data_IF_876367757355
#
_entry.id   IF_876367757355
#
_cell.length_a   1.000
_cell.length_b   1.000
_cell.length_c   1.000
_cell.angle_alpha   90.00
_cell.angle_beta   90.00
_cell.angle_gamma   90.00
#
_symmetry.space_group_name_H-M   'P 1'
#
loop_
_entity.id
_entity.type
_entity.pdbx_description
1 polymer ?
#
# COMPACT_ATOMS: atom_id res chain seq x y z
N UNK A 1 -20.83 17.95 -7.76
CA UNK A 1 -19.35 17.22 -8.22
C UNK A 1 -19.17 16.85 -6.62
N UNK A 2 -18.93 15.35 -6.74
CA UNK A 2 -18.87 14.59 -5.72
C UNK A 2 -17.35 14.99 -5.58
N UNK A 3 -16.59 15.70 -4.29
CA UNK A 3 -15.53 15.29 -4.30
C UNK A 3 -15.15 14.09 -3.52
N UNK A 4 -15.18 13.37 -4.28
CA UNK A 4 -14.60 11.93 -3.42
C UNK A 4 -12.88 12.21 -3.69
N UNK A 5 -12.27 11.74 -2.10
CA UNK A 5 -10.74 11.92 -2.11
C UNK A 5 -10.08 10.80 -3.34
N UNK A 6 -8.86 11.41 -3.70
CA UNK A 6 -8.38 10.51 -4.66
C UNK A 6 -7.60 9.70 -3.65
N UNK A 7 -8.04 8.49 -3.89
CA UNK A 7 -7.12 7.33 -2.91
C UNK A 7 -6.34 7.03 -3.83
N UNK A 8 -5.04 8.15 -3.78
CA UNK A 8 -3.89 7.80 -4.14
C UNK A 8 -2.54 7.48 -3.45
N UNK A 9 -2.67 6.98 -1.95
CA UNK A 9 -2.12 6.30 -1.46
C UNK A 9 -0.93 7.32 -0.91
N UNK A 10 -1.18 8.69 -0.59
CA UNK A 10 0.15 9.77 -0.19
C UNK A 10 -0.13 9.78 0.96
N UNK A 11 -1.60 9.44 2.14
CA UNK A 11 -1.46 10.22 3.16
C UNK A 11 -2.76 8.99 3.60
N UNK A 12 -2.63 8.74 5.17
CA UNK A 12 -3.67 7.80 5.79
C UNK A 12 -5.20 8.61 5.31
N UNK A 13 -5.43 9.43 5.40
CA UNK A 13 -6.69 9.50 4.52
C UNK A 13 -6.81 9.47 3.24
N UNK A 14 -6.11 8.93 2.59
CA UNK A 14 -6.33 9.26 0.94
C UNK A 14 -5.28 7.64 0.45
N UNK A 15 -5.26 6.65 1.55
CA UNK A 15 -5.03 5.19 1.80
C UNK A 15 -5.39 4.68 0.58
N UNK A 16 -4.64 3.84 -0.28
CA UNK A 16 -4.55 3.00 -1.56
C UNK A 16 -5.97 1.89 -0.37
N UNK A 17 -7.16 1.68 -0.68
CA UNK A 17 -8.04 0.67 -0.03
C UNK A 17 -7.63 -0.65 -0.46
N UNK A 18 -7.18 -1.63 -0.28
CA UNK A 18 -6.81 -3.24 -0.36
C UNK A 18 -8.33 -4.15 0.43
N UNK A 19 -9.07 -4.20 -0.49
CA UNK A 19 -10.08 -4.92 0.00
C UNK A 19 -10.37 -6.52 -0.99
N UNK A 20 -11.68 -6.99 -0.71
CA UNK A 20 -11.70 -8.46 -1.23
C UNK A 20 -11.03 -9.68 -0.99
N UNK A 21 -9.68 -9.60 -0.42
CA UNK A 21 -8.85 -10.66 -0.36
C UNK A 21 -9.40 -11.39 0.79
N UNK A 22 -8.42 -12.72 0.52
CA UNK A 22 -9.46 -13.69 1.67
C UNK A 22 -8.18 -14.08 2.46
N UNK A 23 -7.30 -13.74 2.88
CA UNK A 23 -6.59 -13.91 3.59
C UNK A 23 -4.82 -12.70 3.48
N UNK A 24 -3.72 -12.71 4.24
CA UNK A 24 -2.93 -11.81 4.80
C UNK A 24 -2.17 -11.70 3.65
N UNK A 25 -1.97 -13.27 2.67
CA UNK A 25 -1.23 -13.07 1.63
C UNK A 25 -1.90 -12.79 0.49
N UNK A 26 -2.67 -12.88 0.21
CA UNK A 26 -3.33 -12.11 -1.05
C UNK A 26 -3.55 -10.65 -0.70
N UNK A 27 -3.53 -9.97 0.63
CA UNK A 27 -3.49 -8.41 0.99
C UNK A 27 -2.19 -8.30 0.80
N UNK A 28 -1.11 -8.62 1.05
CA UNK A 28 0.21 -8.33 0.61
C UNK A 28 0.53 -8.42 -0.96
N UNK A 29 -0.16 -9.43 -1.36
CA UNK A 29 0.14 -9.55 -2.95
C UNK A 29 -0.29 -8.49 -3.78
N UNK A 30 -1.33 -7.85 -3.42
CA UNK A 30 -2.04 -6.88 -3.69
C UNK A 30 -1.52 -5.68 -3.70
N UNK A 31 -1.04 -5.47 -2.74
CA UNK A 31 -0.61 -4.47 -2.56
C UNK A 31 0.99 -4.58 -3.26
N UNK A 32 1.84 -5.19 -3.60
CA UNK A 32 2.97 -5.50 -4.27
C UNK A 32 2.62 -5.64 -5.75
N UNK A 33 1.39 -5.95 -6.64
CA UNK A 33 1.14 -5.69 -7.63
C UNK A 33 0.90 -4.02 -7.79
N UNK A 34 0.11 -3.60 -6.78
CA UNK A 34 0.06 -2.36 -7.32
C UNK A 34 1.04 -1.29 -7.01
N UNK A 35 2.37 -1.79 -6.89
CA UNK A 35 3.26 -1.16 -6.91
C UNK A 35 4.24 -1.53 -8.41
N UNK A 36 3.97 -2.85 -8.70
CA UNK A 36 4.31 -3.20 -9.73
C UNK A 36 3.74 -2.31 -11.39
N UNK A 37 2.01 -2.42 -10.82
CA UNK A 37 1.14 -1.82 -11.89
C UNK A 37 2.09 -0.03 -12.25
N UNK A 38 2.15 0.46 -10.52
CA UNK A 38 2.12 2.57 -11.43
C UNK A 38 4.24 2.24 -11.60
N UNK A 39 4.89 1.42 -11.24
CA UNK A 39 6.22 1.43 -10.69
C UNK A 39 6.93 1.07 -11.91
N UNK A 40 6.48 -0.43 -12.28
CA UNK A 40 6.97 -1.29 -13.16
C UNK A 40 7.69 -2.25 -11.71
N UNK A 41 8.70 -3.61 -12.67
CA UNK A 41 8.96 -4.94 -11.76
C UNK A 41 9.86 -3.65 -10.55
N UNK A 42 9.47 -4.91 -9.97
CA UNK A 42 10.48 -4.95 -8.32
C UNK A 42 11.89 -5.51 -8.71
N UNK A 43 12.90 -4.33 -8.76
CA UNK A 43 14.56 -4.15 -8.93
C UNK A 43 14.83 -3.80 -10.26
N UNK A 44 13.59 -3.62 -10.72
CA UNK A 44 14.24 -2.91 -11.85
C UNK A 44 13.34 -0.98 -11.87
N UNK A 45 12.27 -1.19 -11.84
CA UNK A 45 11.52 0.17 -11.50
C UNK A 45 11.31 0.53 -10.48
N UNK A 46 11.59 -0.14 -8.97
CA UNK A 46 12.00 0.39 -7.62
C UNK A 46 12.29 -0.45 -7.15
N UNK A 47 13.06 -0.60 -5.61
CA UNK A 47 13.79 -1.19 -4.62
C UNK A 47 12.78 -0.69 -3.85
N UNK A 48 12.11 -1.51 -2.37
CA UNK A 48 11.73 -1.41 -0.98
C UNK A 48 13.04 -0.92 -0.40
N UNK A 49 12.38 0.20 0.46
CA UNK A 49 13.72 0.36 1.17
C UNK A 49 12.88 0.82 2.97
N UNK A 50 11.67 0.85 2.70
CA UNK A 50 11.33 0.68 4.53
C UNK A 50 9.27 0.02 3.94
N UNK A 51 9.44 -1.11 5.19
CA UNK A 51 8.06 -1.19 5.25
C UNK A 51 7.49 -1.52 6.64
N UNK A 52 6.60 -1.18 7.10
CA UNK A 52 6.07 -0.26 8.44
C UNK A 52 4.44 -0.58 8.81
N UNK A 53 3.90 -1.56 9.55
CA UNK A 53 2.24 -0.95 9.89
C UNK A 53 2.10 -0.09 11.05
N UNK A 54 1.02 0.36 10.25
CA UNK A 54 0.53 1.76 11.40
C UNK A 54 -0.78 1.28 11.58
N UNK A 55 -0.70 1.60 13.26
CA UNK A 55 -2.36 1.44 13.81
C UNK A 55 -2.62 2.54 13.76
N UNK A 56 -3.60 3.19 13.40
CA UNK A 56 -4.28 4.90 13.58
C UNK A 56 -6.17 4.56 13.76
N UNK A 57 -6.44 5.42 14.81
CA UNK A 57 -7.94 5.41 15.21
C UNK A 57 -8.82 3.93 15.03
N UNK A 58 -8.34 3.11 15.08
CA UNK A 58 -8.66 1.56 14.96
C UNK A 58 -8.70 1.04 13.47
N UNK A 59 -7.72 1.43 12.76
CA UNK A 59 -7.19 0.84 11.70
C UNK A 59 -5.77 0.92 11.48
N UNK A 60 -6.04 -0.57 10.57
CA UNK A 60 -4.40 -0.86 10.21
C UNK A 60 -4.24 -0.62 9.04
N UNK A 61 -3.00 0.10 8.44
CA UNK A 61 -2.26 0.53 7.44
C UNK A 61 -1.14 -0.06 7.58
N UNK A 62 -0.72 -0.39 5.98
CA UNK A 62 0.83 -0.96 5.92
C UNK A 62 1.10 0.57 4.84
N UNK A 63 2.01 1.23 5.76
CA UNK A 63 3.38 2.03 4.83
C UNK A 63 4.92 1.36 4.39
N UNK A 64 4.62 1.92 2.98
CA UNK A 64 5.61 0.98 2.18
C UNK A 64 6.44 2.61 1.87
N UNK A 65 7.44 2.52 1.78
CA UNK A 65 8.50 3.28 0.79
C UNK A 65 9.78 2.56 0.13
N UNK A 66 9.22 3.51 -1.15
CA UNK A 66 9.60 2.76 -2.07
C UNK A 66 10.85 3.63 -2.80
N UNK A 67 12.11 2.81 -3.64
CA UNK A 67 13.16 3.70 -3.90
C UNK A 67 12.36 3.93 -5.86
N UNK A 68 13.00 4.74 -6.58
CA UNK A 68 11.99 4.37 -8.07
C UNK A 68 13.78 4.23 -8.78
N UNK A 69 13.89 3.83 -9.65
CA UNK A 69 14.95 3.24 -10.40
C UNK A 69 15.81 4.62 -10.78
N UNK A 70 14.60 5.86 -11.10
CA UNK A 70 15.73 7.40 -11.15
C UNK A 70 15.80 7.96 -10.07
N UNK A 71 15.44 7.36 -8.74
CA UNK A 71 16.31 7.69 -7.49
C UNK A 71 14.81 8.85 -6.98
N UNK A 72 14.41 8.73 -7.09
CA UNK A 72 13.33 9.31 -6.50
C UNK A 72 12.76 8.57 -5.33
N UNK A 73 12.21 9.27 -3.92
CA UNK A 73 11.32 8.10 -3.00
C UNK A 73 10.08 8.04 -2.92
N UNK A 74 9.43 7.51 -2.62
CA UNK A 74 7.74 7.62 -2.49
C UNK A 74 7.42 6.50 -1.39
N UNK A 75 6.70 6.88 -0.72
CA UNK A 75 5.74 6.68 -0.09
C UNK A 75 4.60 6.53 -0.05
N UNK A 76 3.70 5.23 0.05
CA UNK A 76 2.07 5.43 0.10
C UNK A 76 1.92 4.00 1.31
N UNK A 77 0.60 4.83 1.43
CA UNK A 77 -0.11 4.02 2.71
C UNK A 77 -1.17 3.07 2.31
N UNK A 78 -1.43 2.02 2.37
CA UNK A 78 -2.41 0.81 2.23
C UNK A 78 -3.21 0.68 3.17
N UNK A 79 -4.70 0.70 3.18
CA UNK A 79 -5.72 0.64 4.30
C UNK A 79 -5.53 -1.22 4.20
N UNK A 80 -5.12 -1.77 5.44
CA UNK A 80 -5.26 -3.42 5.34
C UNK A 80 -6.13 -3.80 6.59
N UNK A 81 -7.24 -2.71 6.85
CA UNK A 81 -7.90 -3.25 8.15
C UNK A 81 -9.05 -3.88 7.67
N UNK A 82 -9.12 -4.53 6.74
CA UNK A 82 -9.96 -5.76 6.22
C UNK A 82 -9.58 -6.98 6.29
N UNK A 83 -8.73 -7.12 6.24
CA UNK A 83 -7.74 -8.81 6.31
C UNK A 83 -6.62 -8.59 7.42
N UNK A 84 -6.26 -7.51 8.24
CA UNK A 84 -5.17 -7.69 9.31
C UNK A 84 -5.54 -8.08 9.85
N UNK A 85 -4.84 -8.95 11.06
CA UNK A 85 -5.35 -10.20 11.67
C UNK A 85 -6.23 -11.20 11.51
N UNK A 86 -6.79 -11.35 10.10
CA UNK A 86 -7.62 -12.69 10.16
C UNK A 86 -6.93 -14.13 8.82
N UNK A 87 -7.04 -15.03 9.56
CA UNK A 87 -6.28 -15.85 8.62
C UNK A 87 -4.79 -16.14 9.26
N UNK A 88 -4.30 -16.18 10.43
CA UNK A 88 -3.41 -16.86 11.10
C UNK A 88 -4.11 -18.70 11.48
#
# INVERSE_FOLDING_TARGET
MSNQPSRNGTSIENAIIIDNTENHFEGVNAEYRHLTAMYGERGVGWILEKQSLIQENGRYYDFIEIKLSHGSVVSLYFDITSFFGKGF
#
